data_IF_583874605330
#
_entry.id   IF_583874605330
#
_cell.length_a   1.000
_cell.length_b   1.000
_cell.length_c   1.000
_cell.angle_alpha   90.00
_cell.angle_beta   90.00
_cell.angle_gamma   90.00
#
_symmetry.space_group_name_H-M   'P 1'
#
loop_
_entity.id
_entity.type
_entity.pdbx_description
1 polymer ?
#
# COMPACT_ATOMS: atom_id res chain seq x y z
N UNK A 1 -17.77 -8.91 9.49
CA UNK A 1 -16.35 -9.40 9.97
C UNK A 1 -15.47 -8.37 9.42
N UNK A 2 -15.20 -8.06 10.45
CA UNK A 2 -13.91 -6.89 10.03
C UNK A 2 -12.73 -7.19 10.16
N UNK A 3 -12.00 -7.70 9.10
CA UNK A 3 -10.31 -8.10 8.96
C UNK A 3 -9.58 -7.14 9.49
N UNK A 4 -8.98 -7.55 10.92
CA UNK A 4 -8.04 -6.90 11.51
C UNK A 4 -7.03 -7.24 10.17
N UNK A 5 -6.31 -6.17 10.59
CA UNK A 5 -5.00 -5.93 10.17
C UNK A 5 -4.05 -6.21 10.77
N UNK A 6 -3.18 -7.11 10.23
CA UNK A 6 -2.11 -8.12 11.95
C UNK A 6 -0.53 -8.12 11.02
N UNK A 7 -0.16 -7.80 9.82
CA UNK A 7 0.92 -7.84 9.15
C UNK A 7 1.02 -7.14 7.48
N UNK A 8 1.59 -6.33 7.46
CA UNK A 8 2.02 -6.02 5.92
C UNK A 8 1.46 -6.53 4.80
N UNK A 9 1.55 -7.97 4.87
CA UNK A 9 1.20 -8.90 3.81
C UNK A 9 -0.32 -8.61 3.76
N UNK A 10 -0.89 -8.55 4.80
CA UNK A 10 -2.83 -8.36 4.68
C UNK A 10 -2.90 -7.38 4.41
N UNK A 11 -2.38 -6.31 4.56
CA UNK A 11 -3.23 -4.95 4.48
C UNK A 11 -2.60 -5.29 2.67
N UNK A 12 -1.47 -5.42 2.08
CA UNK A 12 -1.05 -5.11 0.82
C UNK A 12 -2.06 -6.30 0.29
N UNK A 13 -2.67 -7.62 0.49
CA UNK A 13 -3.66 -8.58 0.08
C UNK A 13 -4.93 -7.63 -0.06
N UNK A 14 -5.45 -6.69 0.15
CA UNK A 14 -6.41 -5.56 0.42
C UNK A 14 -6.48 -4.76 -0.97
N UNK A 15 -5.06 -4.68 -1.56
CA UNK A 15 -4.32 -3.50 -2.36
C UNK A 15 -4.56 -4.29 -3.68
N UNK A 16 -5.12 -3.26 -5.09
CA UNK A 16 -4.79 -3.76 -5.66
C UNK A 16 -3.10 -3.73 -7.05
N UNK A 17 -2.75 -4.35 -7.81
CA UNK A 17 -1.51 -4.00 -8.21
C UNK A 17 -0.67 -4.06 -7.44
N UNK A 18 -0.44 -4.54 -6.69
CA UNK A 18 0.66 -4.73 -5.26
C UNK A 18 1.73 -4.88 -6.44
N UNK A 19 3.18 -4.23 -6.11
CA UNK A 19 4.23 -4.66 -6.51
C UNK A 19 5.39 -4.35 -5.82
N UNK A 20 6.18 -5.60 -5.36
CA UNK A 20 7.78 -5.21 -4.23
C UNK A 20 8.25 -4.82 -4.92
N UNK A 21 8.87 -3.75 -4.30
CA UNK A 21 10.19 -2.62 -4.68
C UNK A 21 11.53 -2.63 -4.00
N UNK A 22 12.29 -2.05 -3.77
CA UNK A 22 13.29 -2.18 -3.21
C UNK A 22 13.31 -1.64 -1.69
N UNK A 23 14.16 -2.61 -1.13
CA UNK A 23 14.38 -2.50 0.51
C UNK A 23 13.45 -2.72 1.10
N UNK A 24 12.56 -3.43 0.74
CA UNK A 24 10.88 -3.34 1.26
C UNK A 24 9.93 -2.80 1.41
N UNK A 25 10.14 -1.57 0.07
CA UNK A 25 8.97 -0.75 0.02
C UNK A 25 8.20 -1.81 -1.28
N UNK A 26 6.80 -1.57 -0.90
CA UNK A 26 5.77 -1.88 -2.31
C UNK A 26 4.92 -0.70 -3.04
N UNK A 27 4.78 -1.29 -3.90
CA UNK A 27 3.90 -0.18 -4.56
C UNK A 27 2.49 -0.54 -4.86
N UNK A 28 1.67 -0.04 -4.99
CA UNK A 28 -0.29 -0.22 -5.12
C UNK A 28 -0.50 0.65 -6.27
N UNK A 29 -1.71 0.22 -6.13
CA UNK A 29 -2.87 1.40 -7.04
C UNK A 29 -3.79 2.20 -5.73
N UNK A 30 -3.80 3.25 -5.39
CA UNK A 30 -4.39 4.04 -4.59
C UNK A 30 -5.98 3.86 -4.54
N UNK A 31 -6.55 3.38 -3.98
CA UNK A 31 -8.14 2.96 -3.88
C UNK A 31 -8.92 4.36 -3.90
N UNK A 32 -8.67 5.26 -3.29
CA UNK A 32 -9.11 6.80 -3.34
C UNK A 32 -9.25 7.39 -4.97
N UNK A 33 -8.52 7.26 -5.44
CA UNK A 33 -8.86 7.40 -7.20
C UNK A 33 -8.53 6.99 -8.24
N UNK A 34 -8.87 6.61 -9.50
CA UNK A 34 -9.24 5.85 -10.31
C UNK A 34 -7.75 5.83 -10.94
N UNK A 35 -6.49 4.90 -9.73
CA UNK A 35 -5.12 4.92 -10.84
C UNK A 35 -4.99 3.82 -11.68
N UNK A 36 -4.58 3.91 -12.45
CA UNK A 36 -3.72 3.39 -13.75
C UNK A 36 -2.61 3.14 -13.34
N UNK A 37 -1.62 3.81 -12.48
CA UNK A 37 -0.28 3.62 -12.58
C UNK A 37 0.02 3.45 -10.94
N UNK A 38 0.69 2.39 -10.33
CA UNK A 38 0.93 2.08 -8.77
C UNK A 38 1.46 3.26 -8.22
N UNK A 39 0.51 4.64 -7.71
CA UNK A 39 1.00 5.72 -7.22
C UNK A 39 1.13 5.67 -5.58
N UNK A 40 0.49 4.39 -5.03
CA UNK A 40 0.93 4.13 -3.71
C UNK A 40 2.07 3.50 -2.76
N UNK A 41 2.93 3.93 -2.39
CA UNK A 41 4.21 3.32 -1.49
C UNK A 41 3.76 2.83 -0.39
N UNK A 42 3.82 1.95 -0.49
CA UNK A 42 3.57 1.16 0.95
C UNK A 42 4.49 0.48 1.69
N UNK A 43 5.43 0.85 2.68
CA UNK A 43 6.65 0.23 3.31
C UNK A 43 6.15 0.06 5.10
N UNK A 44 7.04 -0.63 5.20
CA UNK A 44 7.45 -1.25 6.79
C UNK A 44 8.37 -0.76 7.79
N UNK A 45 8.16 0.24 8.69
CA UNK A 45 9.11 0.51 9.39
C UNK A 45 8.96 0.81 10.81
N UNK A 46 9.95 0.50 11.70
CA UNK A 46 9.53 0.71 13.42
C UNK A 46 8.51 0.14 13.78
N UNK A 47 8.08 -1.04 12.99
CA UNK A 47 6.88 -1.75 13.24
C UNK A 47 5.26 -1.35 12.91
N UNK A 48 5.26 -0.43 11.89
CA UNK A 48 4.35 0.57 11.36
C UNK A 48 4.42 0.34 9.97
N UNK A 49 3.28 0.36 9.52
CA UNK A 49 3.02 0.61 8.05
C UNK A 49 2.94 2.08 7.16
N UNK A 50 3.94 2.69 7.00
CA UNK A 50 3.95 3.96 5.60
C UNK A 50 3.12 3.77 4.51
N UNK A 51 2.17 4.81 4.51
CA UNK A 51 1.26 4.57 3.24
C UNK A 51 1.30 5.88 3.01
N UNK A 52 2.03 5.98 1.46
CA UNK A 52 2.09 7.65 0.89
C UNK A 52 1.40 7.67 -0.46
N UNK A 53 0.46 8.13 -0.72
CA UNK A 53 0.20 8.43 -2.40
C UNK A 53 0.62 9.19 -2.68
N UNK A 54 1.48 9.48 -3.73
CA UNK A 54 2.44 10.46 -4.81
C UNK A 54 1.14 11.14 -5.74
N UNK A 55 0.20 10.39 -6.17
CA UNK A 55 -1.03 10.85 -7.43
C UNK A 55 -1.69 11.86 -6.25
N UNK A 56 -1.82 12.23 -5.09
CA UNK A 56 -2.61 13.61 -4.62
C UNK A 56 -4.21 12.80 -4.21
N UNK A 57 -4.25 11.65 -3.61
CA UNK A 57 -5.42 11.10 -2.64
C UNK A 57 -5.70 12.14 -1.07
N UNK A 58 -6.35 13.40 -1.58
CA UNK A 58 -6.63 14.00 -0.56
C UNK A 58 -7.79 14.58 -0.36
#
# INVERSE_FOLDING_TARGET
>A
MGSRIHSLDDFLSLLKGVKAGRDGEYKALCPGHNDHQPSLSVRQADGKILVQCFAGCG
#
